data_IF_166856977881
#
_entry.id   IF_166856977881
#
_cell.length_a   1.000
_cell.length_b   1.000
_cell.length_c   1.000
_cell.angle_alpha   90.00
_cell.angle_beta   90.00
_cell.angle_gamma   90.00
#
_symmetry.space_group_name_H-M   'P 1'
#
loop_
_entity.id
_entity.type
_entity.pdbx_description
1 polymer ?
#
# COMPACT_ATOMS: atom_id res chain seq x y z
N UNK A 1 42.11 -57.03 -22.67
CA UNK A 1 41.97 -55.53 -22.30
C UNK A 1 41.32 -54.74 -23.13
N UNK A 2 39.95 -54.54 -23.71
CA UNK A 2 39.28 -53.92 -24.48
C UNK A 2 37.91 -53.98 -24.38
N UNK A 3 37.17 -54.00 -23.40
CA UNK A 3 36.26 -53.81 -22.93
C UNK A 3 35.10 -53.15 -22.10
N UNK A 4 35.90 -52.31 -21.38
CA UNK A 4 35.40 -51.72 -19.91
C UNK A 4 35.39 -49.94 -20.20
N UNK A 5 35.68 -49.83 -21.55
CA UNK A 5 35.84 -48.12 -21.64
C UNK A 5 34.76 -47.58 -22.65
N UNK A 6 33.88 -48.34 -23.26
CA UNK A 6 32.78 -47.98 -23.81
C UNK A 6 31.38 -47.92 -23.39
N UNK A 7 31.10 -48.03 -22.01
CA UNK A 7 30.34 -48.22 -21.24
C UNK A 7 30.05 -47.09 -20.53
N UNK A 8 30.86 -46.43 -20.12
CA UNK A 8 31.12 -45.38 -19.51
C UNK A 8 31.05 -44.02 -20.17
N UNK A 9 31.19 -43.88 -21.41
CA UNK A 9 30.62 -42.33 -22.33
C UNK A 9 29.41 -42.74 -22.64
N UNK A 10 28.65 -43.89 -22.95
CA UNK A 10 27.44 -43.54 -23.43
C UNK A 10 26.02 -42.96 -21.87
N UNK A 11 27.07 -43.89 -20.73
CA UNK A 11 26.01 -43.51 -19.62
C UNK A 11 26.35 -41.54 -18.94
N UNK A 12 27.30 -41.06 -19.30
CA UNK A 12 27.55 -40.33 -19.53
C UNK A 12 26.73 -39.21 -20.05
N UNK A 13 27.06 -39.12 -21.49
CA UNK A 13 26.29 -38.39 -22.33
C UNK A 13 24.50 -38.67 -22.05
N UNK A 14 23.57 -39.68 -21.67
CA UNK A 14 22.44 -39.59 -21.25
C UNK A 14 22.15 -38.97 -20.15
N UNK A 15 22.80 -38.92 -18.88
CA UNK A 15 23.10 -38.10 -17.94
C UNK A 15 22.71 -36.70 -18.46
N UNK A 16 23.48 -36.03 -18.89
CA UNK A 16 23.70 -34.42 -19.68
C UNK A 16 22.63 -34.39 -20.49
N UNK A 17 22.20 -35.40 -21.20
CA UNK A 17 20.83 -34.88 -21.90
C UNK A 17 20.23 -34.92 -20.86
N UNK A 18 19.32 -36.15 -20.27
CA UNK A 18 18.66 -35.93 -19.34
C UNK A 18 18.60 -34.21 -18.44
N UNK A 19 19.34 -33.96 -18.08
CA UNK A 19 19.92 -32.96 -16.98
C UNK A 19 19.39 -31.36 -18.02
N UNK A 20 19.98 -31.43 -19.46
CA UNK A 20 19.72 -30.83 -20.15
C UNK A 20 18.05 -30.56 -20.33
N UNK A 21 17.41 -31.91 -20.88
CA UNK A 21 16.27 -31.92 -20.83
C UNK A 21 14.90 -31.37 -19.97
N UNK A 22 15.25 -31.76 -18.48
CA UNK A 22 14.56 -31.22 -17.12
C UNK A 22 14.76 -29.82 -17.06
N UNK A 23 16.16 -29.67 -17.36
CA UNK A 23 16.29 -28.25 -17.08
C UNK A 23 15.84 -27.17 -18.56
N UNK A 24 15.48 -27.56 -19.62
CA UNK A 24 14.67 -26.94 -20.68
C UNK A 24 13.35 -27.03 -20.51
N UNK A 25 12.57 -28.20 -19.59
CA UNK A 25 11.42 -28.52 -19.52
C UNK A 25 10.87 -27.30 -17.95
N UNK A 26 12.21 -27.14 -17.50
CA UNK A 26 11.59 -26.06 -15.58
C UNK A 26 11.58 -24.93 -17.00
N UNK A 27 12.60 -24.66 -17.50
CA UNK A 27 12.54 -23.00 -18.08
C UNK A 27 11.08 -22.98 -18.87
N UNK A 28 10.69 -24.04 -19.79
CA UNK A 28 9.62 -23.61 -20.36
C UNK A 28 8.58 -23.71 -19.25
N UNK A 29 8.68 -24.40 -18.63
CA UNK A 29 7.20 -24.20 -17.52
C UNK A 29 7.28 -22.80 -16.75
N UNK A 30 8.83 -22.53 -16.65
CA UNK A 30 8.54 -21.08 -16.00
C UNK A 30 8.01 -19.99 -16.77
N UNK A 31 8.92 -20.15 -18.10
CA UNK A 31 7.93 -19.62 -19.28
C UNK A 31 6.98 -19.09 -19.49
N UNK A 32 5.88 -20.45 -19.15
CA UNK A 32 5.13 -20.72 -19.32
C UNK A 32 3.97 -20.13 -17.90
N UNK A 33 4.46 -20.27 -16.85
CA UNK A 33 4.33 -19.91 -15.50
C UNK A 33 4.20 -18.46 -15.43
N UNK A 34 5.12 -17.70 -15.77
CA UNK A 34 5.29 -16.28 -16.24
C UNK A 34 4.40 -15.70 -17.34
N UNK A 35 4.08 -16.95 -18.21
CA UNK A 35 2.75 -16.18 -19.61
C UNK A 35 1.21 -16.04 -19.12
N UNK A 36 1.17 -16.96 -17.58
CA UNK A 36 -0.44 -17.40 -17.45
C UNK A 36 -0.27 -16.02 -16.05
N UNK A 37 0.80 -15.51 -15.61
CA UNK A 37 0.92 -14.76 -14.15
C UNK A 37 0.44 -13.55 -14.33
N UNK A 38 -0.70 -12.74 -13.58
CA UNK A 38 -1.52 -11.62 -14.19
C UNK A 38 -0.06 -10.74 -13.87
N UNK A 39 0.15 -9.83 -14.84
CA UNK A 39 1.31 -8.78 -14.49
C UNK A 39 0.78 -7.45 -13.47
N UNK A 40 1.39 -7.48 -12.77
CA UNK A 40 1.17 -6.01 -11.95
C UNK A 40 1.99 -4.80 -12.74
N UNK A 41 1.36 -3.68 -12.75
CA UNK A 41 1.94 -2.38 -13.00
C UNK A 41 2.61 -2.30 -12.04
N UNK A 42 3.91 -1.74 -12.30
CA UNK A 42 4.78 -0.77 -11.38
C UNK A 42 4.05 0.28 -10.35
N UNK A 43 2.67 0.57 -10.49
CA UNK A 43 2.34 1.75 -9.84
C UNK A 43 0.70 1.40 -9.22
N UNK A 44 0.72 1.31 -8.44
CA UNK A 44 -0.75 0.88 -7.56
C UNK A 44 -1.19 2.19 -6.89
N UNK A 45 -2.33 2.34 -7.20
CA UNK A 45 -3.74 3.27 -6.70
C UNK A 45 -4.53 3.31 -5.84
N UNK A 46 -4.81 3.45 -4.61
CA UNK A 46 -5.44 3.45 -3.49
C UNK A 46 -6.75 4.50 -4.02
N UNK A 47 -8.13 4.62 -3.84
CA UNK A 47 -8.82 5.63 -4.81
C UNK A 47 -10.43 5.19 -4.61
N UNK A 48 -11.01 6.08 -4.09
CA UNK A 48 -12.52 5.60 -3.89
C UNK A 48 -13.24 7.22 -4.03
N UNK A 49 -13.72 7.99 -3.09
CA UNK A 49 -14.65 9.09 -3.29
C UNK A 49 -14.06 10.37 -3.80
N UNK A 50 -12.61 10.21 -3.70
CA UNK A 50 -11.80 11.77 -4.18
C UNK A 50 -12.35 11.61 -5.93
N UNK A 51 -12.56 10.51 -6.77
CA UNK A 51 -12.08 10.67 -8.30
C UNK A 51 -12.56 9.48 -8.78
N UNK A 52 -13.56 9.07 -10.03
CA UNK A 52 -14.08 8.47 -10.37
C UNK A 52 -12.92 7.50 -11.18
N UNK A 53 -13.20 6.03 -10.86
CA UNK A 53 -11.94 5.05 -11.08
C UNK A 53 -11.74 5.53 -13.13
N UNK A 54 -12.41 5.63 -13.52
CA UNK A 54 -12.65 5.48 -15.35
C UNK A 54 -11.97 7.20 -15.40
N UNK A 55 -12.06 7.96 -14.88
CA UNK A 55 -11.49 9.07 -15.17
C UNK A 55 -9.89 9.17 -14.63
N UNK A 56 -9.47 8.61 -13.43
CA UNK A 56 -8.32 8.16 -12.98
C UNK A 56 -7.32 7.58 -14.09
N UNK A 57 -8.36 6.53 -14.49
CA UNK A 57 -7.41 5.87 -16.02
C UNK A 57 -7.59 6.35 -17.03
N UNK A 58 -7.98 7.66 -17.37
CA UNK A 58 -7.67 8.75 -18.62
C UNK A 58 -6.03 9.28 -17.86
N UNK A 59 -6.08 9.46 -16.77
CA UNK A 59 -4.88 9.94 -16.58
C UNK A 59 -3.20 9.59 -16.19
N UNK A 60 -3.91 8.14 -15.41
CA UNK A 60 -2.74 7.57 -15.06
C UNK A 60 -3.02 6.14 -15.48
N UNK A 61 -1.85 5.05 -15.72
CA UNK A 61 -2.22 3.93 -16.21
C UNK A 61 -1.48 3.23 -15.19
N UNK A 62 -2.16 2.72 -14.09
CA UNK A 62 -2.09 2.02 -12.85
C UNK A 62 -2.87 0.56 -12.83
N UNK A 63 -2.23 0.05 -11.55
CA UNK A 63 -3.18 -0.73 -10.73
C UNK A 63 -4.09 0.12 -9.78
N UNK A 64 -5.24 0.26 -10.34
CA UNK A 64 -6.33 0.75 -9.16
C UNK A 64 -7.62 -0.36 -8.08
N UNK A 65 -6.69 -0.15 -6.70
CA UNK A 65 -7.52 -0.53 -5.87
C UNK A 65 -8.59 0.62 -5.02
N UNK A 66 -9.55 0.29 -4.36
CA UNK A 66 -10.32 0.30 -3.54
C UNK A 66 -9.78 1.63 -2.40
N UNK A 67 -10.48 1.89 -1.21
CA UNK A 67 -9.95 3.43 -0.54
C UNK A 67 -9.10 2.49 0.66
N UNK A 68 -7.69 2.50 1.06
CA UNK A 68 -6.85 1.75 1.53
C UNK A 68 -7.71 1.62 3.03
N UNK A 69 -6.96 0.40 3.31
CA UNK A 69 -7.53 -0.53 4.92
C UNK A 69 -6.61 -0.57 5.68
N UNK A 70 -6.06 -1.66 6.69
CA UNK A 70 -5.26 -1.87 7.64
C UNK A 70 -5.22 -3.22 6.47
N UNK A 71 -3.52 -3.71 6.15
CA UNK A 71 -3.34 -4.48 5.71
C UNK A 71 -3.09 -4.76 4.28
N UNK A 72 -3.90 -3.71 3.75
CA UNK A 72 -3.51 -3.62 1.72
C UNK A 72 -2.09 -3.23 1.66
N UNK A 73 -1.39 -2.45 1.79
CA UNK A 73 -0.18 -1.98 1.85
C UNK A 73 0.85 -3.38 1.82
N UNK A 74 0.90 -4.16 3.02
CA UNK A 74 1.13 -5.22 3.03
C UNK A 74 1.32 -6.54 2.09
N UNK A 75 -0.56 -6.50 1.62
CA UNK A 75 -0.53 -7.42 0.55
C UNK A 75 0.23 -6.87 -0.93
N UNK A 76 -0.15 -5.84 -0.93
CA UNK A 76 0.30 -5.70 -2.54
C UNK A 76 2.10 -5.30 -2.75
N UNK A 77 2.69 -5.36 -1.78
CA UNK A 77 4.07 -4.92 -1.23
C UNK A 77 5.01 -6.17 -2.33
N UNK A 78 4.28 -7.55 -2.37
CA UNK A 78 4.66 -8.85 -2.56
C UNK A 78 4.85 -8.28 -4.32
N UNK A 79 3.49 -8.08 -4.71
CA UNK A 79 3.37 -7.71 -6.34
C UNK A 79 4.74 -7.04 -7.18
N UNK A 80 5.87 -6.70 -6.21
CA UNK A 80 6.89 -6.12 -7.44
C UNK A 80 6.22 -4.40 -7.51
N UNK A 81 5.49 -4.07 -7.03
CA UNK A 81 5.41 -2.22 -7.02
C UNK A 81 6.24 -1.86 -6.84
N UNK A 82 6.17 -0.65 -7.49
CA UNK A 82 8.01 0.54 -7.20
C UNK A 82 7.43 1.92 -6.60
N UNK A 83 5.51 1.89 -7.25
CA UNK A 83 4.96 3.50 -6.25
C UNK A 83 3.92 3.29 -6.04
N UNK A 84 3.96 3.46 -4.75
CA UNK A 84 1.81 3.55 -4.22
C UNK A 84 1.67 5.25 -4.18
N UNK A 85 0.44 4.87 -4.69
CA UNK A 85 -0.10 5.87 -4.69
C UNK A 85 -1.63 6.00 -3.60
N UNK A 86 -1.46 6.73 -2.51
CA UNK A 86 -3.01 6.96 -1.41
C UNK A 86 -3.87 7.94 -1.90
N UNK A 87 -4.90 8.12 -2.33
CA UNK A 87 -5.44 8.94 -2.31
C UNK A 87 -6.69 9.07 -1.43
N UNK A 88 -7.57 7.51 -1.70
CA UNK A 88 -8.67 7.53 0.19
C UNK A 88 -8.01 6.46 0.72
N UNK A 89 -8.80 6.39 1.71
CA UNK A 89 -8.41 5.53 3.29
C UNK A 89 -9.36 5.64 3.77
N UNK A 90 -10.02 3.84 3.98
CA UNK A 90 -11.34 3.88 5.23
C UNK A 90 -11.08 4.27 6.48
N UNK A 91 -12.29 5.62 6.60
CA UNK A 91 -12.26 5.63 7.80
C UNK A 91 -13.12 5.03 8.78
N UNK A 92 -14.21 4.58 8.41
CA UNK A 92 -15.36 3.84 9.07
C UNK A 92 -15.67 2.70 8.44
N UNK A 93 -15.99 1.74 9.69
CA UNK A 93 -16.22 0.20 8.83
C UNK A 93 -15.16 -0.97 8.63
N UNK A 94 -14.18 -0.19 8.41
CA UNK A 94 -13.08 -1.08 8.70
C UNK A 94 -11.55 -0.55 9.12
N UNK A 95 -10.96 -1.16 9.68
CA UNK A 95 -9.26 -0.23 10.36
C UNK A 95 -8.85 0.45 9.41
N UNK A 96 -8.62 1.75 9.31
CA UNK A 96 -7.43 2.62 8.43
C UNK A 96 -5.78 1.88 8.17
N UNK A 97 -5.88 2.22 7.31
CA UNK A 97 -4.16 2.02 7.10
C UNK A 97 -3.59 2.25 8.12
N UNK A 98 -2.56 1.31 8.75
CA UNK A 98 -1.53 1.41 9.41
C UNK A 98 -0.47 2.16 8.90
N UNK A 99 0.41 3.19 10.01
CA UNK A 99 1.61 3.64 9.37
C UNK A 99 2.58 3.25 9.04
N UNK A 100 2.77 2.12 9.83
CA UNK A 100 4.10 0.84 10.01
C UNK A 100 4.29 0.09 8.82
N UNK A 101 2.35 0.02 7.46
CA UNK A 101 2.86 -0.62 6.57
C UNK A 101 3.12 0.07 5.47
N UNK A 102 2.84 1.42 5.93
CA UNK A 102 3.61 2.81 4.82
C UNK A 102 4.85 3.24 5.33
N UNK A 103 5.58 2.50 5.98
CA UNK A 103 6.82 2.91 6.75
C UNK A 103 7.80 1.74 6.23
N UNK A 104 7.03 0.78 6.36
CA UNK A 104 7.92 -0.54 5.58
C UNK A 104 7.71 -0.95 4.05
N UNK A 105 6.81 -0.14 3.10
CA UNK A 105 6.99 -0.03 1.80
C UNK A 105 8.04 0.59 1.48
N UNK A 106 8.76 1.93 2.47
CA UNK A 106 9.34 3.29 2.25
C UNK A 106 10.51 2.30 2.23
N UNK A 107 10.63 1.57 3.80
CA UNK A 107 12.05 0.69 3.75
C UNK A 107 12.25 -0.31 2.86
N UNK A 108 11.36 -0.65 2.12
CA UNK A 108 11.66 -1.79 1.02
C UNK A 108 12.00 -1.20 -0.44
N UNK A 109 12.17 0.16 -0.55
CA UNK A 109 12.19 1.34 -1.50
C UNK A 109 11.74 1.60 -2.30
N UNK A 110 10.24 1.64 -1.69
CA UNK A 110 9.04 1.78 -2.48
C UNK A 110 8.44 3.21 -2.39
N UNK A 111 8.16 3.71 -3.52
CA UNK A 111 7.95 5.58 -3.56
C UNK A 111 6.62 5.08 -2.96
N UNK A 112 6.26 6.21 -1.49
CA UNK A 112 4.86 6.60 -0.99
C UNK A 112 4.35 7.73 -1.24
N UNK A 113 3.48 7.86 -2.33
CA UNK A 113 2.83 9.00 -1.87
C UNK A 113 1.13 9.41 -2.01
N UNK A 114 0.87 10.76 -0.95
CA UNK A 114 -0.21 11.05 -1.04
C UNK A 114 -0.80 11.98 -1.28
N UNK A 115 -2.02 12.15 -1.52
CA UNK A 115 -2.91 13.28 -1.75
C UNK A 115 -4.71 13.23 -1.36
N UNK A 116 -5.01 14.49 -1.09
CA UNK A 116 -6.37 14.58 -1.08
C UNK A 116 -7.25 14.20 0.15
N UNK A 117 -7.46 12.80 0.47
CA UNK A 117 -8.02 12.49 1.90
C UNK A 117 -7.05 11.77 2.91
N UNK A 118 -7.49 10.70 3.63
CA UNK A 118 -6.57 10.06 4.55
C UNK A 118 -5.05 10.13 3.64
N UNK A 119 -4.71 10.05 2.47
CA UNK A 119 -3.41 10.12 1.37
C UNK A 119 -2.64 10.89 2.35
N UNK A 120 -3.39 12.56 2.16
CA UNK A 120 -2.57 13.88 2.26
C UNK A 120 -2.59 13.88 3.80
N UNK A 121 -3.20 13.06 4.59
CA UNK A 121 -2.94 12.60 6.15
C UNK A 121 -1.78 12.19 6.54
N UNK A 122 -1.45 10.92 6.00
CA UNK A 122 -0.67 10.13 6.07
C UNK A 122 0.72 10.74 5.78
N UNK A 123 0.75 11.65 4.52
CA UNK A 123 1.69 12.35 4.22
C UNK A 123 2.70 12.75 5.02
N UNK A 124 1.22 14.13 5.48
CA UNK A 124 1.64 15.04 6.35
C UNK A 124 2.45 14.12 7.37
N UNK A 125 1.81 13.60 8.12
CA UNK A 125 2.62 12.87 9.56
C UNK A 125 3.64 11.81 8.94
N UNK A 126 3.67 11.30 7.83
CA UNK A 126 5.19 10.42 7.18
C UNK A 126 6.12 11.45 6.07
N UNK A 127 5.35 12.58 6.14
CA UNK A 127 6.96 12.79 5.64
C UNK A 127 8.47 12.50 5.94
N UNK A 128 8.74 13.36 6.99
CA UNK A 128 9.50 13.26 7.68
C UNK A 128 10.50 12.00 7.53
N UNK A 129 9.46 10.20 7.53
CA UNK A 129 9.77 9.46 6.96
C UNK A 129 9.78 9.09 5.24
N UNK A 130 9.85 10.14 4.50
CA UNK A 130 9.86 9.86 2.98
C UNK A 130 8.80 9.69 2.64
N UNK A 131 7.51 9.46 3.26
CA UNK A 131 6.26 9.74 2.29
C UNK A 131 6.20 11.04 1.34
N UNK A 132 6.10 11.05 0.29
CA UNK A 132 5.67 12.68 -0.47
C UNK A 132 4.53 12.57 -0.60
N UNK A 133 4.23 14.10 -0.32
CA UNK A 133 2.76 14.61 -0.32
C UNK A 133 2.54 15.83 -1.31
N UNK A 134 1.49 15.63 -1.53
CA UNK A 134 0.93 16.31 -2.89
C UNK A 134 -0.48 16.92 -2.76
N UNK A 135 -0.40 18.39 -3.18
CA UNK A 135 -1.70 18.88 -2.82
C UNK A 135 -2.37 19.79 -2.18
N UNK A 136 -3.24 20.82 -2.01
CA UNK A 136 -3.35 21.46 -1.17
C UNK A 136 -3.74 21.33 -0.14
N UNK A 137 -4.48 19.93 0.33
CA UNK A 137 -4.88 19.42 1.55
C UNK A 137 -3.52 18.90 2.68
N UNK A 138 -2.71 18.60 1.55
CA UNK A 138 -1.54 17.94 2.30
C UNK A 138 -0.57 19.27 3.01
N UNK A 139 -0.92 20.64 2.00
CA UNK A 139 -0.24 21.46 2.67
C UNK A 139 -0.97 22.05 3.81
N UNK A 140 -2.04 22.11 3.98
CA UNK A 140 -3.46 22.28 4.78
C UNK A 140 -2.39 21.96 6.26
N UNK A 141 -2.40 19.49 6.18
CA UNK A 141 -2.18 19.49 7.46
C UNK A 141 -0.83 19.58 7.52
N UNK A 142 0.29 19.76 6.18
CA UNK A 142 1.69 20.33 7.09
C UNK A 142 2.11 21.44 7.91
N UNK A 143 1.04 22.27 7.20
CA UNK A 143 1.46 23.78 8.07
C UNK A 143 0.28 23.75 8.85
N UNK A 144 -0.44 23.13 9.60
CA UNK A 144 -1.51 22.98 10.59
C UNK A 144 -2.62 23.97 10.50
N UNK A 145 -2.87 24.37 9.33
CA UNK A 145 -4.57 24.85 8.73
C UNK A 145 -5.60 24.18 9.55
N UNK A 146 -5.23 22.78 9.30
CA UNK A 146 -6.04 21.49 9.49
C UNK A 146 -5.25 20.82 10.14
N UNK A 147 -6.19 19.89 11.43
CA UNK A 147 -5.21 19.16 12.30
C UNK A 147 -6.37 17.41 12.65
N UNK A 148 -7.97 17.73 12.17
CA UNK A 148 -8.80 16.88 12.40
C UNK A 148 -8.85 15.60 11.40
N UNK A 149 -8.67 14.46 12.19
CA UNK A 149 -9.26 12.88 11.03
C UNK A 149 -10.53 13.26 10.22
N UNK A 150 -11.51 14.16 10.76
CA UNK A 150 -12.66 14.25 10.15
C UNK A 150 -12.87 15.53 9.38
N UNK A 151 -11.70 16.42 8.85
CA UNK A 151 -11.50 17.01 7.58
C UNK A 151 -11.85 16.69 6.46
N UNK A 152 -11.23 15.46 6.42
CA UNK A 152 -11.27 14.64 4.56
C UNK A 152 -11.88 13.48 5.04
N UNK A 153 -12.89 13.47 5.86
CA UNK A 153 -14.15 12.11 6.39
C UNK A 153 -15.15 13.09 5.46
N UNK A 154 -15.75 11.23 4.37
CA UNK A 154 -17.30 11.44 4.14
C UNK A 154 -17.75 10.48 4.10
N UNK A 155 -18.94 10.40 3.83
CA UNK A 155 -19.62 9.24 3.93
C UNK A 155 -19.97 8.92 2.49
N UNK A 156 -19.84 7.88 2.11
CA UNK A 156 -19.87 7.18 0.54
C UNK A 156 -20.36 5.95 0.11
N UNK A 157 -20.57 5.74 -0.83
CA UNK A 157 -21.62 4.16 -1.23
C UNK A 157 -20.98 3.23 -1.04
N UNK A 158 -21.31 2.02 -1.46
CA UNK A 158 -20.73 0.58 -1.76
C UNK A 158 -19.79 0.76 -2.80
N UNK A 159 -18.45 -0.07 -2.67
CA UNK A 159 -17.70 -0.17 -4.06
C UNK A 159 -18.78 -0.90 -5.41
N UNK A 160 -19.87 -1.32 -5.37
CA UNK A 160 -20.82 -1.24 -6.55
C UNK A 160 -21.33 -0.30 -7.03
N UNK A 161 -21.54 1.06 -6.15
CA UNK A 161 -21.83 2.20 -6.50
C UNK A 161 -20.73 3.08 -6.68
N UNK A 162 -19.45 2.92 -6.93
CA UNK A 162 -18.28 3.54 -7.16
C UNK A 162 -17.75 4.41 -6.46
N UNK A 163 -18.40 3.98 -4.72
CA UNK A 163 -17.59 5.35 -3.80
C UNK A 163 -18.09 6.32 -3.94
N UNK A 164 -19.30 6.81 -4.46
CA UNK A 164 -20.23 8.06 -4.44
C UNK A 164 -20.05 8.61 -3.32
N UNK A 165 -19.70 9.99 -3.52
CA UNK A 165 -19.96 10.55 -2.12
C UNK A 165 -21.57 10.65 -1.56
N UNK A 166 -21.71 10.89 -0.82
CA UNK A 166 -23.31 10.97 0.21
C UNK A 166 -23.08 11.87 0.93
N UNK A 167 -21.90 12.61 1.97
CA UNK A 167 -21.96 13.57 2.13
C UNK A 167 -20.54 14.52 2.02
N UNK A 168 -20.72 15.62 2.47
CA UNK A 168 -19.68 16.67 1.89
C UNK A 168 -18.53 16.56 3.23
N UNK A 169 -16.78 16.60 2.76
CA UNK A 169 -15.83 16.61 3.43
C UNK A 169 -15.65 18.04 4.05
N UNK A 170 -15.34 18.46 5.42
CA UNK A 170 -14.64 19.97 5.25
C UNK A 170 -14.10 20.30 4.90
N UNK A 171 -12.97 20.03 4.20
CA UNK A 171 -11.53 20.49 3.23
C UNK A 171 -12.81 21.06 2.32
N UNK A 172 -13.61 20.53 1.47
CA UNK A 172 -14.55 21.11 0.21
C UNK A 172 -15.09 22.50 0.86
N UNK A 173 -16.13 22.57 1.71
CA UNK A 173 -16.53 23.45 2.68
C UNK A 173 -15.79 24.37 2.66
N UNK A 174 -14.20 24.44 3.40
CA UNK A 174 -13.54 25.70 3.68
C UNK A 174 -12.94 25.85 2.65
N UNK A 175 -12.78 25.33 1.75
CA UNK A 175 -12.18 25.79 0.34
C UNK A 175 -13.16 26.53 -0.46
N UNK A 176 -14.31 26.04 -0.55
CA UNK A 176 -15.38 26.98 -1.07
C UNK A 176 -15.43 28.24 -0.24
N UNK A 177 -15.72 28.17 1.46
CA UNK A 177 -15.68 29.51 1.74
C UNK A 177 -14.55 30.63 1.50
N UNK A 178 -13.29 29.69 1.83
CA UNK A 178 -12.69 30.69 1.22
C UNK A 178 -12.32 31.28 0.33
N UNK A 179 -12.63 30.41 -1.16
CA UNK A 179 -13.04 30.93 -2.13
C UNK A 179 -14.17 31.96 -2.13
N UNK A 180 -15.05 31.60 -1.72
CA UNK A 180 -16.23 33.00 -1.54
C UNK A 180 -15.42 34.26 -0.45
N UNK A 181 -15.02 34.38 0.18
CA UNK A 181 -14.06 35.57 0.70
C UNK A 181 -12.95 36.14 -0.30
N UNK A 182 -12.06 35.40 -0.56
CA UNK A 182 -11.57 36.21 -1.49
C UNK A 182 -12.18 36.66 -2.98
N UNK A 183 -13.48 36.12 -3.07
CA UNK A 183 -14.39 36.88 -4.47
C UNK A 183 -15.45 37.97 -3.83
N UNK A 184 -15.03 38.19 -2.68
CA UNK A 184 -15.83 39.26 -1.88
C UNK A 184 -17.36 39.02 -1.32
N UNK A 185 -17.90 37.79 -2.06
CA UNK A 185 -19.04 37.25 -1.67
C UNK A 185 -19.49 37.21 -0.32
N UNK A 186 -18.05 36.62 0.85
CA UNK A 186 -18.37 36.59 2.04
C UNK A 186 -17.66 36.91 2.61
N UNK A 187 -17.95 37.96 4.07
CA UNK A 187 -16.57 38.26 4.74
C UNK A 187 -15.89 37.48 5.39
N UNK A 188 -14.95 37.41 5.75
CA UNK A 188 -14.33 36.30 6.94
C UNK A 188 -14.70 35.71 7.99
N UNK A 189 -15.20 36.77 8.92
CA UNK A 189 -15.78 36.56 9.80
C UNK A 189 -17.07 35.34 9.91
N UNK A 190 -17.89 35.70 8.92
CA UNK A 190 -19.09 34.81 8.13
C UNK A 190 -18.35 33.74 7.91
N UNK A 191 -17.66 33.74 7.31
CA UNK A 191 -16.72 32.33 6.95
C UNK A 191 -16.61 31.13 8.22
N UNK A 192 -15.80 32.25 8.69
CA UNK A 192 -15.14 31.27 10.43
C UNK A 192 -16.46 31.02 11.05
N UNK A 193 -17.52 31.84 11.11
CA UNK A 193 -18.34 30.64 12.15
C UNK A 193 -19.19 29.89 10.90
N UNK A 194 -19.61 30.02 9.76
CA UNK A 194 -20.17 28.93 9.04
C UNK A 194 -19.16 27.66 9.21
N UNK A 195 -17.81 27.91 8.98
CA UNK A 195 -16.97 26.64 9.45
C UNK A 195 -17.05 26.17 10.95
N UNK A 196 -16.77 26.96 11.92
CA UNK A 196 -17.27 26.83 13.38
C UNK A 196 -18.19 25.61 13.55
N UNK A 197 -19.61 25.57 12.68
CA UNK A 197 -20.67 25.28 13.07
C UNK A 197 -20.56 23.96 12.46
N UNK A 198 -20.34 23.81 11.30
CA UNK A 198 -20.08 23.07 10.12
C UNK A 198 -18.97 21.91 11.28
N UNK A 199 -18.25 22.02 11.51
CA UNK A 199 -17.15 21.32 12.25
C UNK A 199 -18.09 20.55 13.16
N UNK A 200 -18.91 20.84 13.85
CA UNK A 200 -19.58 20.35 15.22
C UNK A 200 -20.74 19.52 14.91
N UNK A 201 -20.76 19.25 13.58
CA UNK A 201 -21.85 18.31 12.72
C UNK A 201 -20.53 17.05 12.28
N UNK A 202 -21.40 15.78 12.64
CA UNK A 202 -21.14 14.23 12.35
C UNK A 202 -20.30 14.32 10.70
N UNK A 203 -19.75 14.10 10.22
CA UNK A 203 -19.47 13.80 8.89
C UNK A 203 -19.99 13.71 7.78
N UNK A 204 -20.85 12.53 8.88
CA UNK A 204 -21.57 11.73 7.36
C UNK A 204 -23.18 12.98 7.49
N UNK A 205 -23.10 14.03 7.95
CA UNK A 205 -24.18 14.38 8.04
C UNK A 205 -24.03 16.07 7.38
N UNK A 206 -22.90 16.35 6.76
CA UNK A 206 -22.33 17.93 6.14
C UNK A 206 -22.83 17.63 5.10
N UNK A 207 -23.00 18.98 4.64
CA UNK A 207 -23.86 19.11 3.04
C UNK A 207 -23.20 20.55 3.01
N UNK A 208 -23.62 21.12 2.00
CA UNK A 208 -23.80 22.72 2.00
C UNK A 208 -25.21 22.98 2.07
N UNK A 209 -26.03 22.02 1.91
CA UNK A 209 -27.39 22.53 2.41
C UNK A 209 -28.08 23.25 3.47
N UNK A 210 -27.21 21.59 4.36
CA UNK A 210 -27.22 21.88 5.97
C UNK A 210 -26.15 23.21 6.42
N UNK A 211 -25.57 23.40 5.48
CA UNK A 211 -24.76 24.69 5.78
C UNK A 211 -25.94 25.98 5.31
N UNK A 212 -26.32 25.74 4.55
CA UNK A 212 -27.14 26.88 4.01
C UNK A 212 -27.95 27.18 4.93
N UNK A 213 -29.54 26.26 5.97
CA UNK A 213 -30.04 25.88 6.54
C UNK A 213 -29.65 26.02 8.20
N UNK A 214 -28.58 26.60 8.28
CA UNK A 214 -28.12 26.53 9.87
C UNK A 214 -28.72 27.63 10.58
N UNK A 215 -28.54 27.82 11.82
CA UNK A 215 -28.86 28.82 12.41
C UNK A 215 -27.86 29.86 12.59
N UNK A 216 -26.71 29.68 12.22
CA UNK A 216 -25.32 30.29 12.01
C UNK A 216 -25.75 31.48 10.56
N UNK A 217 -26.15 30.64 9.52
CA UNK A 217 -26.17 31.52 8.24
C UNK A 217 -27.69 32.19 8.19
N UNK A 218 -29.02 31.50 9.23
CA UNK A 218 -29.98 32.23 9.44
C UNK A 218 -29.90 33.61 10.27
N UNK A 219 -28.75 33.62 11.10
CA UNK A 219 -28.20 34.96 11.40
C UNK A 219 -27.42 35.85 10.90
N UNK A 220 -26.97 35.91 9.26
CA UNK A 220 -26.18 36.63 8.50
C UNK A 220 -27.52 37.55 7.68
N UNK A 221 -27.48 38.62 7.28
CA UNK A 221 -28.15 39.81 6.81
C UNK A 221 -28.78 39.01 5.35
N UNK A 222 -29.72 39.64 4.76
CA UNK A 222 -30.48 38.77 4.00
C UNK A 222 -29.61 38.96 2.52
N UNK A 223 -28.95 40.22 2.47
CA UNK A 223 -28.12 40.13 1.59
C UNK A 223 -26.71 39.20 1.71
N UNK A 224 -26.10 38.97 2.68
CA UNK A 224 -25.26 38.06 2.76
C UNK A 224 -25.62 36.51 2.76
N UNK A 225 -26.58 36.54 2.80
CA UNK A 225 -27.21 34.99 2.86
C UNK A 225 -27.41 34.36 1.11
N UNK A 226 -28.25 35.73 0.68
CA UNK A 226 -28.19 35.46 -0.72
C UNK A 226 -27.12 35.16 -1.98
N UNK A 227 -26.09 36.00 -1.42
CA UNK A 227 -24.45 36.11 -1.96
C UNK A 227 -24.04 34.57 -1.66
N UNK A 228 -24.07 34.15 -1.22
CA UNK A 228 -23.59 32.84 -0.37
C UNK A 228 -24.23 31.46 -1.26
N UNK A 229 -26.11 31.44 -0.85
CA UNK A 229 -26.31 30.92 -1.58
C UNK A 229 -26.25 30.81 -3.35
N UNK A 230 -25.97 31.81 -3.71
CA UNK A 230 -25.38 32.18 -5.09
C UNK A 230 -24.58 31.45 -5.19
N UNK A 231 -23.33 32.03 -4.61
CA UNK A 231 -21.89 31.27 -4.43
C UNK A 231 -21.70 29.88 -4.61
N UNK A 232 -22.30 29.28 -3.16
CA UNK A 232 -22.80 27.90 -3.15
C UNK A 232 -22.61 27.13 -4.34
N UNK A 233 -24.11 27.88 -5.28
CA UNK A 233 -24.66 26.84 -6.26
C UNK A 233 -23.71 27.31 -7.34
N UNK A 234 -22.91 28.40 -7.24
CA UNK A 234 -22.13 28.16 -8.81
C UNK A 234 -20.44 28.26 -8.89
N UNK A 235 -20.43 28.17 -7.72
CA UNK A 235 -18.97 28.07 -7.13
C UNK A 235 -18.69 26.72 -6.57
N UNK A 236 -18.86 25.84 -6.30
CA UNK A 236 -18.16 24.86 -5.50
C UNK A 236 -17.09 23.93 -5.91
N UNK A 237 -16.00 24.00 -4.98
CA UNK A 237 -15.12 23.20 -5.36
C UNK A 237 -14.72 22.17 -4.70
N UNK A 238 -14.66 21.11 -5.58
CA UNK A 238 -14.53 20.12 -5.21
C UNK A 238 -12.53 19.71 -4.90
N UNK A 239 -11.96 20.19 -3.32
CA UNK A 239 -11.01 20.28 -3.72
C UNK A 239 -9.86 18.04 -3.69
N UNK A 240 -11.07 17.90 -3.07
CA UNK A 240 -10.16 16.17 -3.04
C UNK A 240 -10.37 15.75 -4.51
N UNK A 241 -10.99 16.09 -5.03
CA UNK A 241 -11.28 15.71 -6.81
C UNK A 241 -9.87 16.61 -7.43
N UNK A 242 -9.50 17.74 -7.26
CA UNK A 242 -8.47 18.55 -7.44
C UNK A 242 -6.89 17.75 -7.33
N UNK A 243 -6.85 17.60 -5.79
CA UNK A 243 -5.66 17.37 -5.61
C UNK A 243 -5.76 15.51 -6.23
N UNK A 244 -6.74 14.94 -6.03
CA UNK A 244 -6.20 13.61 -6.97
C UNK A 244 -5.66 13.64 -8.36
N UNK A 245 -6.65 14.34 -9.00
CA UNK A 245 -6.10 14.41 -10.02
C UNK A 245 -4.88 15.16 -10.47
N UNK A 246 -3.95 16.31 -9.39
CA UNK A 246 -2.88 16.82 -9.20
C UNK A 246 -2.32 15.58 -9.06
N UNK A 247 -1.95 14.73 -8.04
CA UNK A 247 -1.09 14.14 -8.04
C UNK A 247 -0.71 12.61 -8.98
N UNK A 248 -1.86 12.76 -9.75
CA UNK A 248 -2.23 11.50 -10.57
C UNK A 248 -1.44 11.93 -11.74
N UNK A 249 -1.50 13.60 -12.12
CA UNK A 249 -0.80 13.80 -13.33
C UNK A 249 0.30 14.21 -13.35
N UNK A 250 0.57 14.33 -11.82
CA UNK A 250 2.01 14.54 -11.87
C UNK A 250 3.03 12.96 -12.00
N UNK A 251 2.59 11.65 -11.17
CA UNK A 251 2.89 10.86 -11.81
C UNK A 251 3.12 10.57 -12.92
N UNK A 252 2.42 10.85 -13.41
CA UNK A 252 1.98 10.15 -15.41
C UNK A 252 2.92 10.76 -16.06
N UNK A 253 3.50 12.59 -15.65
CA UNK A 253 4.41 13.32 -16.17
C UNK A 253 6.07 12.77 -15.82
N UNK A 254 6.43 11.97 -14.38
CA UNK A 254 7.17 11.51 -13.64
C UNK A 254 7.77 10.44 -14.08
N UNK A 255 9.11 10.10 -15.10
CA UNK A 255 9.42 8.97 -14.96
C UNK A 255 10.03 7.61 -14.64
N UNK A 256 10.69 8.46 -13.20
CA UNK A 256 10.67 7.28 -12.19
C UNK A 256 11.12 8.69 -10.49
N UNK A 257 10.03 8.12 -9.74
CA UNK A 257 10.07 8.52 -8.21
C UNK A 257 10.97 7.66 -7.49
N UNK A 258 12.43 8.59 -7.12
CA UNK A 258 13.33 7.93 -6.39
C UNK A 258 12.83 7.93 -4.89
N UNK A 259 12.38 7.30 -4.26
CA UNK A 259 12.81 6.79 -2.68
C UNK A 259 13.49 7.54 -2.29
N UNK A 260 13.63 8.80 -1.32
CA UNK A 260 15.16 8.97 -0.25
C UNK A 260 14.99 8.00 0.22
N UNK A 261 16.42 7.32 0.48
CA UNK A 261 16.63 6.43 1.06
C UNK A 261 17.20 6.84 2.76
N UNK A 262 15.93 6.96 3.22
CA UNK A 262 16.61 7.58 4.73
C UNK A 262 16.64 6.00 4.86
N UNK A 263 17.33 6.06 6.06
CA UNK A 263 17.94 4.74 6.63
C UNK A 263 16.87 4.97 8.44
N UNK A 264 15.93 4.38 8.30
CA UNK A 264 15.33 4.11 10.21
C UNK A 264 15.66 2.86 10.66
N UNK A 265 16.54 2.88 12.13
CA UNK A 265 16.48 2.09 12.86
C UNK A 265 15.17 2.10 13.81
N UNK A 266 13.59 1.01 12.55
CA UNK A 266 13.17 0.61 13.35
C UNK A 266 12.95 -0.40 14.06
N UNK A 267 12.74 -0.61 15.41
CA UNK A 267 12.63 -1.30 16.11
C UNK A 267 12.12 -2.93 15.86
N UNK A 268 12.73 -4.09 16.17
CA UNK A 268 12.18 -5.17 15.33
C UNK A 268 10.69 -5.68 15.75
N UNK A 269 9.59 -5.51 14.79
CA UNK A 269 8.47 -5.69 15.63
C UNK A 269 8.23 -6.67 16.39
N UNK A 270 7.32 -6.71 17.80
CA UNK A 270 7.21 -7.46 18.94
C UNK A 270 6.36 -9.05 17.98
N UNK A 271 6.81 -10.14 18.28
CA UNK A 271 6.13 -11.14 17.98
C UNK A 271 4.91 -11.56 17.38
N UNK A 272 3.69 -10.60 18.70
CA UNK A 272 2.18 -9.91 17.98
C UNK A 272 1.93 -9.47 16.72
N UNK A 273 3.31 -8.75 16.18
CA UNK A 273 3.36 -7.49 15.18
C UNK A 273 3.51 -8.41 14.03
N UNK A 274 4.68 -9.12 14.39
CA UNK A 274 5.22 -10.79 13.10
C UNK A 274 3.95 -11.31 12.97
N UNK A 275 3.10 -11.93 13.64
CA UNK A 275 2.06 -12.28 13.58
C UNK A 275 0.60 -11.77 12.61
N UNK A 276 0.97 -10.81 12.95
CA UNK A 276 -0.46 -10.00 11.98
C UNK A 276 0.42 -9.67 10.62
N UNK A 277 1.62 -9.69 10.92
CA UNK A 277 2.05 -8.58 9.64
C UNK A 277 2.00 -10.40 8.53
N UNK A 278 2.46 -10.94 8.88
CA UNK A 278 2.61 -12.42 8.02
C UNK A 278 1.28 -13.15 7.62
N UNK A 279 -0.06 -12.54 8.85
CA UNK A 279 -1.05 -12.90 8.15
C UNK A 279 -1.79 -11.74 7.02
N UNK A 280 -1.16 -10.35 6.55
CA UNK A 280 -1.93 -9.65 6.02
C UNK A 280 -0.80 -9.76 4.92
N UNK A 281 0.52 -10.35 4.89
CA UNK A 281 1.34 -10.18 3.76
C UNK A 281 0.70 -11.09 2.62
N UNK A 282 1.07 -10.47 1.63
CA UNK A 282 0.53 -10.82 0.28
C UNK A 282 1.66 -12.04 -0.12
N UNK A 283 1.27 -13.30 -1.29
CA UNK A 283 1.98 -14.16 -2.21
C UNK A 283 1.14 -13.98 -3.15
N UNK A 284 2.10 -14.16 -4.25
CA UNK A 284 1.90 -13.82 -5.45
C UNK A 284 1.27 -15.06 -6.13
N UNK A 285 -0.22 -15.62 -6.79
CA UNK A 285 0.03 -17.03 -7.70
C UNK A 285 -0.29 -16.09 -8.86
N UNK A 286 -0.33 -17.73 -9.45
CA UNK A 286 -0.70 -17.21 -11.10
C UNK A 286 -1.80 -16.06 -10.88
N UNK A 287 -2.87 -16.30 -10.64
CA UNK A 287 -4.39 -15.73 -10.89
C UNK A 287 -4.45 -14.24 -10.14
N UNK A 288 -3.22 -14.23 -8.53
CA UNK A 288 -4.15 -13.17 -7.97
C UNK A 288 -3.14 -13.26 -6.98
N UNK A 289 -2.83 -12.23 -5.86
CA UNK A 289 -2.37 -12.05 -4.58
C UNK A 289 -3.24 -12.32 -3.69
N UNK A 290 -2.97 -13.78 -2.80
CA UNK A 290 -3.00 -14.49 -1.87
C UNK A 290 -2.58 -13.99 -0.95
N UNK A 291 -3.79 -13.72 0.74
CA UNK A 291 -2.80 -13.14 2.12
C UNK A 291 -2.76 -14.64 2.69
N UNK A 292 -1.19 -14.01 3.51
CA UNK A 292 -0.82 -15.14 4.32
C UNK A 292 -2.34 -16.15 4.90
N UNK A 293 -3.03 -15.13 5.44
CA UNK A 293 -4.09 -15.74 6.37
C UNK A 293 -5.17 -16.95 5.30
N UNK A 294 -5.00 -16.42 4.52
CA UNK A 294 -6.30 -17.13 3.43
C UNK A 294 -4.91 -18.61 2.73
N UNK A 295 -3.39 -18.12 2.94
CA UNK A 295 -2.58 -19.90 2.74
C UNK A 295 -2.60 -20.26 3.81
N UNK A 296 -2.62 -19.74 5.30
CA UNK A 296 -2.99 -20.78 6.36
C UNK A 296 -4.01 -20.91 6.76
N UNK A 297 -5.42 -20.85 5.83
CA UNK A 297 -6.25 -21.32 6.43
C UNK A 297 -6.53 -22.83 4.99
N UNK A 298 -6.00 -22.41 4.00
CA UNK A 298 -5.87 -23.42 2.85
C UNK A 298 -4.77 -24.62 3.66
N UNK A 299 -3.78 -23.95 4.24
CA UNK A 299 -2.56 -25.08 4.47
C UNK A 299 -3.21 -25.63 5.76
N UNK A 300 -4.28 -25.13 6.61
CA UNK A 300 -5.24 -26.03 7.42
C UNK A 300 -6.05 -26.87 7.28
N UNK A 301 -6.79 -26.90 5.71
CA UNK A 301 -7.75 -27.77 5.06
C UNK A 301 -6.81 -28.85 4.30
N UNK A 302 -5.76 -28.65 4.05
CA UNK A 302 -4.65 -29.65 3.26
C UNK A 302 -3.87 -29.94 4.57
N UNK A 303 -4.31 -30.86 5.62
CA UNK A 303 -3.64 -31.58 6.50
C UNK A 303 -2.42 -32.63 6.20
N UNK A 304 -2.82 -32.91 4.73
CA UNK A 304 -1.52 -34.12 4.47
C UNK A 304 -0.35 -33.57 4.11
N UNK A 305 -0.58 -32.46 3.30
CA UNK A 305 0.29 -31.68 2.58
C UNK A 305 1.61 -30.66 3.82
N UNK A 306 0.85 -30.67 4.95
CA UNK A 306 1.29 -29.84 6.16
C UNK A 306 2.08 -30.89 7.24
N UNK A 307 1.67 -31.81 7.55
CA UNK A 307 2.39 -33.14 8.29
C UNK A 307 3.73 -33.24 7.86
N UNK A 308 4.10 -32.84 7.15
CA UNK A 308 5.38 -33.47 7.29
C UNK A 308 6.26 -32.03 7.45
N UNK A 309 5.83 -31.02 7.18
CA UNK A 309 6.24 -29.57 7.38
C UNK A 309 6.38 -29.13 9.01
N UNK A 310 5.16 -29.77 10.13
CA UNK A 310 5.28 -29.73 10.91
C UNK A 310 6.27 -30.14 11.82
N UNK A 311 7.34 -31.51 11.53
CA UNK A 311 7.48 -31.63 12.18
C UNK A 311 9.57 -31.10 12.35
N UNK A 312 9.32 -30.85 10.95
CA UNK A 312 10.54 -29.86 10.53
C UNK A 312 10.56 -28.68 11.48
N UNK A 313 9.64 -27.72 11.25
CA UNK A 313 9.39 -26.32 11.63
C UNK A 313 9.12 -26.31 13.18
N UNK A 314 8.68 -27.51 13.68
CA UNK A 314 9.04 -27.51 15.61
C UNK A 314 10.16 -27.53 15.50
N UNK A 315 11.17 -28.63 15.16
CA UNK A 315 12.82 -28.77 15.35
C UNK A 315 13.45 -27.36 15.11
N UNK A 316 13.28 -26.41 14.01
CA UNK A 316 13.53 -25.56 13.59
C UNK A 316 13.17 -24.24 14.30
N UNK A 317 12.12 -24.13 15.26
CA UNK A 317 11.17 -23.66 16.29
C UNK A 317 12.32 -23.64 17.67
N UNK A 318 12.32 -24.90 18.06
CA UNK A 318 12.86 -25.11 19.35
C UNK A 318 14.47 -24.99 18.89
N UNK A 319 15.12 -25.32 17.86
CA UNK A 319 16.60 -25.04 17.94
C UNK A 319 16.90 -23.34 17.77
N UNK A 320 15.93 -22.66 17.32
CA UNK A 320 15.72 -21.11 17.57
C UNK A 320 15.75 -20.50 18.81
N UNK A 321 14.92 -20.91 19.57
CA UNK A 321 14.81 -20.24 20.65
C UNK A 321 15.99 -20.42 21.88
N UNK A 322 16.31 -22.09 21.84
CA UNK A 322 17.59 -22.81 22.47
C UNK A 322 18.76 -21.70 22.13
N UNK A 323 18.86 -21.45 21.00
CA UNK A 323 20.14 -20.79 20.65
C UNK A 323 19.66 -19.32 20.91
N UNK A 324 18.73 -18.55 20.71
CA UNK A 324 18.64 -17.06 20.90
C UNK A 324 19.09 -17.12 23.18
N UNK A 325 18.18 -18.00 23.67
CA UNK A 325 18.70 -18.14 25.08
C UNK A 325 19.47 -18.55 25.56
N UNK A 326 20.65 -19.34 24.80
CA UNK A 326 22.33 -19.42 25.20
C UNK A 326 22.87 -18.33 24.37
N UNK A 327 22.54 -17.65 23.42
CA UNK A 327 23.78 -16.39 23.00
C UNK A 327 24.45 -16.71 22.23
N UNK A 328 23.70 -17.93 21.05
CA UNK A 328 24.50 -18.80 20.05
C UNK A 328 24.04 -18.04 18.51
N UNK A 329 25.20 -17.57 18.24
CA UNK A 329 24.70 -16.53 17.07
C UNK A 329 25.62 -16.77 15.77
N UNK A 330 24.91 -16.98 14.42
CA UNK A 330 25.78 -17.67 13.59
C UNK A 330 26.53 -16.70 12.87
N UNK A 331 27.84 -16.89 12.64
CA UNK A 331 28.84 -15.27 11.85
C UNK A 331 28.96 -15.15 10.95
N UNK A 332 28.92 -13.80 10.54
CA UNK A 332 28.83 -13.38 9.06
C UNK A 332 29.22 -14.09 8.07
N UNK A 333 30.05 -14.60 7.99
CA UNK A 333 30.96 -15.86 7.07
C UNK A 333 30.24 -16.67 7.12
N UNK A 334 29.93 -17.45 7.63
CA UNK A 334 28.98 -19.11 7.77
C UNK A 334 27.30 -18.56 7.04
N UNK A 335 27.12 -17.07 7.31
CA UNK A 335 25.50 -17.14 6.54
C UNK A 335 25.85 -16.96 5.37
N UNK A 336 26.77 -16.19 5.13
CA UNK A 336 27.54 -16.02 3.48
C UNK A 336 27.70 -17.15 2.62
N UNK A 337 28.01 -18.11 3.33
CA UNK A 337 28.71 -19.71 2.56
C UNK A 337 26.76 -20.22 2.81
N UNK A 338 26.34 -19.74 4.15
CA UNK A 338 24.93 -20.92 3.84
C UNK A 338 24.08 -20.27 2.59
N UNK A 339 24.27 -18.90 2.36
CA UNK A 339 23.58 -18.45 1.88
C UNK A 339 23.57 -18.77 -0.22
N UNK A 340 25.00 -18.47 -0.19
CA UNK A 340 25.29 -18.70 -1.46
C UNK A 340 25.21 -20.40 -2.06
N UNK A 341 25.17 -21.60 -0.74
CA UNK A 341 24.85 -22.70 -1.00
C UNK A 341 23.06 -22.81 -1.22
N UNK A 342 22.47 -22.30 -0.67
CA UNK A 342 20.89 -22.11 -1.01
C UNK A 342 20.89 -21.56 -1.91
N UNK A 343 21.12 -20.73 -2.76
CA UNK A 343 21.07 -19.91 -3.66
C UNK A 343 21.45 -20.79 -4.79
N UNK A 344 22.54 -21.54 -4.63
CA UNK A 344 22.57 -22.84 -5.47
C UNK A 344 22.19 -23.81 -5.63
N UNK A 345 21.64 -24.34 -4.62
CA UNK A 345 20.39 -25.65 -4.75
C UNK A 345 19.59 -25.76 -5.01
N UNK A 346 18.53 -24.36 -4.94
CA UNK A 346 17.45 -24.11 -5.38
C UNK A 346 17.43 -23.17 -6.67
N UNK A 347 18.57 -22.53 -7.12
CA UNK A 347 18.73 -22.38 -8.58
C UNK A 347 17.69 -20.47 -8.48
N UNK A 348 18.42 -19.95 -7.34
CA UNK A 348 17.41 -19.03 -6.60
C UNK A 348 18.80 -17.26 -7.35
N UNK A 349 18.31 -16.27 -8.18
CA UNK A 349 19.22 -15.16 -8.39
C UNK A 349 18.82 -14.13 -7.62
N UNK A 350 19.63 -14.28 -6.56
CA UNK A 350 18.94 -13.29 -5.48
C UNK A 350 19.04 -11.28 -6.16
N UNK A 351 18.26 -11.47 -6.99
CA UNK A 351 17.40 -10.08 -7.32
C UNK A 351 16.41 -9.54 -6.43
N UNK A 352 16.31 -7.95 -6.27
CA UNK A 352 14.90 -7.36 -5.98
C UNK A 352 14.09 -7.80 -6.31
N UNK A 353 14.09 -7.70 -7.49
CA UNK A 353 12.74 -9.17 -8.49
C UNK A 353 12.19 -9.87 -7.43
N UNK A 354 13.17 -10.73 -7.53
CA UNK A 354 12.74 -12.03 -6.86
C UNK A 354 12.52 -12.00 -5.11
N UNK A 355 13.17 -11.31 -4.64
CA UNK A 355 12.96 -11.03 -3.10
C UNK A 355 11.46 -10.68 -3.33
N UNK A 356 10.91 -9.38 -3.81
CA UNK A 356 9.51 -8.48 -3.44
C UNK A 356 8.97 -9.67 -4.04
N UNK A 357 8.91 -10.82 -5.41
CA UNK A 357 7.69 -11.81 -5.62
C UNK A 357 7.50 -12.43 -4.70
N UNK A 358 8.29 -12.48 -3.43
CA UNK A 358 8.45 -13.66 -2.58
C UNK A 358 8.07 -12.72 -0.98
N UNK A 359 7.30 -11.58 -1.28
CA UNK A 359 7.39 -10.68 -0.09
C UNK A 359 8.71 -10.50 0.89
N UNK A 360 9.82 -10.78 0.56
CA UNK A 360 11.34 -10.62 1.13
C UNK A 360 11.52 -8.89 0.63
N UNK A 361 12.07 -8.50 2.37
CA UNK A 361 13.30 -8.03 1.94
C UNK A 361 14.30 -8.84 1.76
N UNK A 362 15.84 -8.15 1.38
CA UNK A 362 16.79 -8.51 1.56
C UNK A 362 17.24 -8.68 3.45
N UNK A 363 17.06 -7.87 3.91
CA UNK A 363 17.11 -8.10 5.40
C UNK A 363 16.45 -9.47 5.82
N UNK A 364 15.18 -9.20 5.70
CA UNK A 364 14.31 -10.55 6.15
C UNK A 364 14.92 -11.79 5.56
N UNK A 365 15.24 -11.75 4.30
CA UNK A 365 16.15 -12.80 3.07
C UNK A 365 16.68 -13.25 4.44
N UNK A 366 17.88 -12.41 4.81
CA UNK A 366 18.85 -12.61 5.19
C UNK A 366 18.73 -13.19 7.00
N UNK A 367 17.46 -12.89 7.34
CA UNK A 367 17.12 -12.75 8.72
C UNK A 367 16.54 -14.51 8.18
N UNK A 368 16.01 -14.81 7.73
CA UNK A 368 15.46 -16.25 7.44
C UNK A 368 16.49 -17.14 7.06
N UNK A 369 17.26 -16.97 6.91
CA UNK A 369 19.14 -17.72 6.06
C UNK A 369 19.19 -18.00 7.38
N UNK A 370 19.83 -16.99 8.31
CA UNK A 370 20.08 -17.13 9.61
C UNK A 370 19.62 -17.75 10.37
N UNK A 371 18.40 -17.58 10.68
CA UNK A 371 17.56 -18.83 11.43
C UNK A 371 17.54 -20.06 10.96
N UNK A 372 17.82 -20.68 10.10
CA UNK A 372 18.09 -21.51 9.08
C UNK A 372 19.41 -22.17 9.33
N UNK A 373 20.47 -21.78 9.27
CA UNK A 373 21.63 -22.08 9.77
C UNK A 373 22.16 -22.65 11.03
#
# INVERSE_FOLDING_TARGET
>A
MKSSLRTNLLANGTRDRAENLEGRRIREKVKTVRSLMKLFKSTAVFLGPSLHKDEARQILDADYYPPVKKGDIYRIIASGVKTIIIIDGVLHGARPVWHREILEAIDRGIAVCGASGIGALRAAELQAFGMMGLGTIFEWYRDGIIDGDDEVALRYSSESDNFAPLSEPLVNIRYTLLDAVKNNCLTADLSEGAIAYIKQLYYADRSFEQLLNSPVVRGFSEFDRERLATCLLTKRVDLKKIDAIKILTWKARSQEILSPQLQYNFLPPTPEIQTKQLAMIGFVTAQDIVTGSQLLQAAIEDADSIAPLRETLSKHCFLREWAQQNGVSVPEESLNESIEDWQTAYNIIDSEEWLQSNGLTRSSYRHLLRDRS
#
